data_IF_004125664545
#
_entry.id   IF_004125664545
#
_cell.length_a   1.000
_cell.length_b   1.000
_cell.length_c   1.000
_cell.angle_alpha   90.00
_cell.angle_beta   90.00
_cell.angle_gamma   90.00
#
_symmetry.space_group_name_H-M   'P 1'
#
loop_
_entity.id
_entity.type
_entity.pdbx_description
1 polymer ?
#
# COMPACT_ATOMS: atom_id res chain seq x y z
N UNK A 1 10.43 2.11 21.12
CA UNK A 1 9.89 3.42 20.12
C UNK A 1 10.16 4.67 19.53
N UNK A 2 11.72 5.07 20.54
CA UNK A 2 12.17 6.40 20.53
C UNK A 2 12.89 6.25 19.33
N UNK A 3 14.23 4.90 18.70
CA UNK A 3 14.92 4.66 17.66
C UNK A 3 13.67 4.44 16.55
N UNK A 4 12.67 4.46 16.92
CA UNK A 4 12.06 3.77 15.77
C UNK A 4 11.84 5.30 15.02
N UNK A 5 11.24 6.11 15.64
CA UNK A 5 10.01 7.35 15.64
C UNK A 5 11.56 7.96 14.63
N UNK A 6 13.00 8.36 15.24
CA UNK A 6 14.10 8.68 14.66
C UNK A 6 14.53 8.08 13.17
N UNK A 7 14.54 6.76 13.39
CA UNK A 7 14.76 5.96 11.98
C UNK A 7 13.74 6.77 10.92
N UNK A 8 12.37 6.82 11.48
CA UNK A 8 11.56 6.92 10.74
C UNK A 8 11.59 8.47 10.03
N UNK A 9 12.08 9.45 11.01
CA UNK A 9 12.40 10.49 10.07
C UNK A 9 13.43 10.64 9.40
N UNK A 10 14.43 9.58 9.61
CA UNK A 10 15.78 9.80 8.19
C UNK A 10 15.65 9.32 7.31
N UNK A 11 14.51 7.95 7.22
CA UNK A 11 14.28 7.26 5.99
C UNK A 11 13.32 8.57 5.13
N UNK A 12 12.39 9.21 5.74
CA UNK A 12 11.72 10.31 4.92
C UNK A 12 12.79 11.39 4.61
N UNK A 13 13.65 11.80 5.40
CA UNK A 13 13.90 13.18 4.92
C UNK A 13 15.17 12.47 4.10
N UNK A 14 16.09 11.39 3.79
CA UNK A 14 16.55 10.90 3.01
C UNK A 14 15.40 11.10 1.83
N UNK A 15 14.55 10.20 1.18
CA UNK A 15 14.07 10.35 0.51
C UNK A 15 13.52 11.35 -0.54
N UNK A 16 12.88 12.36 0.64
CA UNK A 16 12.74 14.20 0.18
C UNK A 16 14.33 14.68 -0.30
N UNK A 17 15.67 14.36 0.11
CA UNK A 17 16.90 15.06 -0.07
C UNK A 17 16.98 14.32 -1.90
N UNK A 18 17.01 13.20 -1.85
CA UNK A 18 16.70 12.09 -3.03
C UNK A 18 15.54 12.64 -4.16
N UNK A 19 14.57 13.26 -4.05
CA UNK A 19 14.15 13.78 -4.36
C UNK A 19 14.20 15.60 -5.25
N UNK A 20 15.26 16.10 -4.41
CA UNK A 20 15.64 17.56 -4.30
C UNK A 20 14.53 18.42 -3.73
N UNK A 21 13.81 17.75 -2.76
CA UNK A 21 12.25 18.48 -2.35
C UNK A 21 12.31 19.71 -1.78
N UNK A 22 11.82 21.07 -1.95
CA UNK A 22 11.98 22.36 -0.89
C UNK A 22 10.82 22.63 -0.11
N UNK A 23 10.90 22.80 1.19
CA UNK A 23 10.20 23.23 1.70
C UNK A 23 9.63 24.95 1.51
N UNK A 24 8.48 25.03 1.81
CA UNK A 24 8.53 26.40 1.22
C UNK A 24 8.66 27.03 3.17
N UNK A 25 9.67 27.95 2.97
CA UNK A 25 10.34 28.82 3.53
C UNK A 25 9.75 29.30 4.97
N UNK A 26 8.23 29.64 4.63
CA UNK A 26 7.55 30.04 5.88
C UNK A 26 6.74 29.11 7.02
N UNK A 27 6.95 27.78 6.36
CA UNK A 27 6.39 26.76 6.76
C UNK A 27 7.77 25.97 8.30
N UNK A 28 7.26 26.65 9.44
CA UNK A 28 7.59 26.02 10.51
C UNK A 28 8.24 24.76 10.68
N UNK A 29 7.36 23.29 10.35
CA UNK A 29 7.71 22.18 9.92
C UNK A 29 8.08 21.80 8.97
N UNK A 30 9.08 21.33 8.77
CA UNK A 30 9.32 20.45 7.59
C UNK A 30 8.18 19.29 7.26
N UNK A 31 8.34 19.01 5.37
CA UNK A 31 7.57 17.64 5.21
C UNK A 31 7.67 16.65 5.22
N UNK A 32 9.25 16.23 5.65
CA UNK A 32 10.37 14.75 6.87
C UNK A 32 9.35 14.78 8.15
N UNK A 33 9.20 15.76 8.75
CA UNK A 33 7.83 16.06 10.60
C UNK A 33 7.29 15.60 10.24
N UNK A 34 6.34 16.47 9.14
CA UNK A 34 4.64 16.17 8.87
C UNK A 34 4.56 14.39 8.42
N UNK A 35 5.52 14.09 7.68
CA UNK A 35 5.04 12.74 7.06
C UNK A 35 5.64 11.51 8.16
N UNK A 36 6.44 11.83 9.31
CA UNK A 36 6.83 11.50 10.54
C UNK A 36 6.20 11.26 11.37
N UNK A 37 5.24 12.29 11.92
CA UNK A 37 3.89 12.07 12.29
C UNK A 37 3.11 11.73 11.61
N UNK A 38 2.71 11.09 10.43
CA UNK A 38 1.74 10.56 10.56
C UNK A 38 2.20 9.28 10.28
N UNK A 39 3.15 8.64 9.83
CA UNK A 39 3.69 7.47 9.82
C UNK A 39 4.14 6.40 11.21
N UNK A 40 4.20 7.62 12.14
CA UNK A 40 4.27 7.59 13.63
C UNK A 40 2.75 7.16 13.94
N UNK A 41 1.54 7.52 13.58
CA UNK A 41 0.66 7.53 14.15
C UNK A 41 0.03 6.24 13.24
N UNK A 42 0.63 5.38 12.23
CA UNK A 42 -0.27 4.51 11.59
C UNK A 42 0.43 3.37 12.12
N UNK A 43 1.82 3.61 12.98
CA UNK A 43 2.52 2.48 13.30
C UNK A 43 2.29 2.09 14.83
N UNK A 44 2.32 3.31 15.72
CA UNK A 44 2.07 3.03 17.06
C UNK A 44 0.41 3.70 17.40
N UNK A 45 -0.20 4.37 16.65
CA UNK A 45 -1.30 4.63 17.37
C UNK A 45 -2.63 4.76 16.42
N UNK A 46 -2.55 3.38 16.08
CA UNK A 46 -3.32 2.99 15.00
C UNK A 46 -4.33 3.96 13.79
N UNK A 47 -3.33 4.90 13.53
CA UNK A 47 -3.93 6.23 12.55
C UNK A 47 -4.44 7.20 13.48
N UNK A 48 -4.24 7.15 14.45
CA UNK A 48 -4.91 8.43 14.97
C UNK A 48 -3.48 9.27 15.45
N UNK A 49 -3.95 10.35 13.96
CA UNK A 49 -3.20 11.33 13.93
C UNK A 49 -2.69 12.27 15.04
N UNK A 50 -4.10 12.95 16.06
CA UNK A 50 -4.27 13.55 17.36
C UNK A 50 -3.17 12.90 17.92
N UNK A 51 -2.99 11.76 18.38
CA UNK A 51 -2.38 11.11 19.41
C UNK A 51 -0.80 11.49 19.22
N UNK A 52 -0.64 10.48 18.06
CA UNK A 52 0.60 11.27 17.29
C UNK A 52 1.63 12.66 17.59
N UNK A 53 0.39 13.66 17.29
CA UNK A 53 0.48 14.67 17.28
C UNK A 53 1.27 15.59 18.73
N UNK A 54 0.26 14.72 19.38
CA UNK A 54 0.22 15.28 21.23
C UNK A 54 1.84 14.79 21.21
N UNK A 55 1.64 13.43 21.42
CA UNK A 55 2.79 12.56 22.09
C UNK A 55 4.11 13.62 21.21
N UNK A 56 4.63 13.26 20.10
CA UNK A 56 5.80 13.91 19.19
C UNK A 56 6.00 15.54 19.77
N UNK A 57 4.73 15.84 19.90
CA UNK A 57 4.87 17.42 20.48
C UNK A 57 5.83 17.61 22.44
N UNK A 58 4.89 16.52 23.00
CA UNK A 58 5.06 16.60 24.46
C UNK A 58 6.68 16.07 25.00
N UNK A 59 7.13 15.03 23.73
CA UNK A 59 8.69 14.82 23.83
C UNK A 59 9.56 14.99 23.21
N UNK A 60 9.11 16.52 22.67
CA UNK A 60 9.96 17.23 21.88
C UNK A 60 10.55 16.67 20.73
N UNK A 61 10.22 15.99 19.78
CA UNK A 61 10.62 15.40 18.20
C UNK A 61 10.34 16.00 17.66
N UNK A 62 9.00 17.24 17.66
CA UNK A 62 8.65 18.21 16.87
C UNK A 62 8.24 19.49 17.54
N UNK A 63 7.99 20.24 16.80
CA UNK A 63 7.21 21.98 17.28
C UNK A 63 5.86 21.76 17.48
N UNK A 64 5.65 22.63 18.05
CA UNK A 64 4.29 22.78 18.25
C UNK A 64 3.33 22.74 17.05
N UNK A 65 2.13 22.34 16.52
CA UNK A 65 1.28 22.57 15.74
C UNK A 65 0.11 22.18 15.82
N UNK A 66 -0.62 23.30 15.21
CA UNK A 66 -2.30 23.40 15.43
C UNK A 66 -2.80 21.74 14.56
N UNK A 67 -4.14 20.97 15.13
CA UNK A 67 -4.29 19.75 14.38
C UNK A 67 -5.22 20.11 13.09
N UNK A 68 -5.61 20.95 12.91
CA UNK A 68 -5.94 21.96 11.44
C UNK A 68 -5.38 21.88 10.08
N UNK A 69 -3.88 22.44 11.34
CA UNK A 69 -2.78 22.70 9.65
C UNK A 69 -1.97 21.63 9.75
N UNK A 70 -2.00 20.73 10.85
CA UNK A 70 -1.74 19.40 10.10
C UNK A 70 -1.92 18.73 9.32
N UNK A 71 -3.64 18.86 9.36
CA UNK A 71 -4.52 17.68 8.44
C UNK A 71 -4.60 18.67 7.22
N UNK A 72 -4.52 20.14 6.94
CA UNK A 72 -4.18 20.31 5.79
C UNK A 72 -3.01 20.37 4.93
N UNK A 73 -1.31 20.37 5.95
CA UNK A 73 -0.28 19.85 5.01
C UNK A 73 -0.65 18.25 4.66
N UNK A 74 -1.16 17.84 5.03
CA UNK A 74 -1.25 15.86 5.06
C UNK A 74 -2.23 16.13 3.47
N UNK A 75 -3.34 16.29 3.86
CA UNK A 75 -4.00 16.47 2.29
C UNK A 75 -3.50 17.14 1.16
N UNK A 76 -2.38 18.21 1.45
CA UNK A 76 -1.95 18.83 0.65
C UNK A 76 -0.74 17.89 0.10
N UNK A 77 -0.64 16.75 0.36
CA UNK A 77 0.72 15.56 -0.12
C UNK A 77 0.05 15.02 -0.86
N UNK A 78 0.67 15.11 -2.33
CA UNK A 78 -0.03 14.17 -3.87
C UNK A 78 0.08 12.78 -3.67
N UNK A 79 -0.75 12.09 -4.26
CA UNK A 79 -1.03 10.35 -4.11
C UNK A 79 0.01 9.81 -4.46
N UNK A 80 1.02 10.15 -5.62
CA UNK A 80 2.46 9.98 -5.99
C UNK A 80 3.42 9.85 -5.26
N UNK A 81 3.21 10.66 -3.87
CA UNK A 81 4.27 10.56 -2.76
C UNK A 81 4.51 9.31 -1.76
N UNK A 82 3.37 8.80 -1.94
CA UNK A 82 3.19 7.85 -1.24
C UNK A 82 3.79 6.42 -1.98
N UNK A 83 3.31 6.61 -3.09
CA UNK A 83 3.77 5.52 -3.99
C UNK A 83 5.03 5.39 -4.48
N UNK A 84 5.94 6.83 -4.33
CA UNK A 84 7.24 6.41 -4.65
C UNK A 84 8.15 6.46 -3.05
N UNK A 85 7.71 7.22 -2.02
CA UNK A 85 8.26 6.14 -0.94
C UNK A 85 8.14 5.37 -0.61
N UNK A 86 6.72 4.28 -0.23
CA UNK A 86 6.95 2.85 -0.36
C UNK A 86 8.23 2.26 -1.41
N UNK A 87 8.16 2.55 -2.88
CA UNK A 87 9.29 1.97 -3.98
C UNK A 87 10.59 2.45 -3.63
N UNK A 88 10.63 3.62 -2.51
CA UNK A 88 12.47 3.99 -1.74
C UNK A 88 12.67 3.04 -1.34
N UNK A 89 11.37 2.29 -0.10
CA UNK A 89 11.87 2.09 1.12
C UNK A 89 12.40 0.81 0.86
N UNK A 90 11.18 -0.33 -0.20
CA UNK A 90 11.48 -1.27 -0.60
C UNK A 90 12.88 -1.88 -1.50
N UNK A 91 13.32 -0.57 -2.48
CA UNK A 91 14.59 -0.90 -2.93
C UNK A 91 15.87 -0.78 -1.64
N UNK A 92 15.94 0.31 -0.86
CA UNK A 92 16.43 0.20 0.63
C UNK A 92 16.83 -1.48 0.85
N UNK A 93 15.79 -1.45 1.17
CA UNK A 93 15.97 -3.20 1.85
C UNK A 93 16.34 -4.05 0.70
N UNK A 94 15.66 -4.10 -0.56
CA UNK A 94 16.44 -5.72 -1.14
C UNK A 94 16.01 -5.14 -2.73
N UNK A 95 17.09 -4.50 -2.65
CA UNK A 95 18.20 -3.64 -3.95
C UNK A 95 17.36 -4.57 -5.13
N UNK A 96 18.11 -5.72 -4.90
CA UNK A 96 18.27 -6.93 -5.95
C UNK A 96 17.15 -7.67 -6.28
N UNK A 97 16.01 -7.19 -5.58
CA UNK A 97 14.99 -8.16 -5.44
C UNK A 97 13.97 -8.12 -6.96
N UNK A 98 14.17 -9.63 -7.79
CA UNK A 98 13.43 -9.61 -9.33
C UNK A 98 12.33 -10.40 -9.28
N UNK A 99 11.87 -10.68 -7.51
CA UNK A 99 11.08 -11.45 -7.63
C UNK A 99 9.88 -10.92 -7.27
N UNK A 100 8.84 -11.05 -7.40
CA UNK A 100 7.49 -9.79 -7.08
C UNK A 100 6.15 -11.01 -6.61
N UNK A 101 5.31 -10.69 -5.16
CA UNK A 101 4.26 -10.74 -5.49
C UNK A 101 2.92 -9.97 -5.90
N UNK A 102 1.88 -10.44 -6.32
CA UNK A 102 0.87 -9.45 -6.90
C UNK A 102 -0.33 -9.94 -6.22
N UNK A 103 -1.47 -9.59 -4.95
CA UNK A 103 -2.49 -9.83 -4.86
C UNK A 103 -3.44 -8.27 -4.61
N UNK A 104 -4.80 -8.77 -4.09
CA UNK A 104 -5.75 -7.70 -3.56
C UNK A 104 -6.38 -8.07 -2.10
N UNK A 105 -6.67 -7.06 -1.32
CA UNK A 105 -7.48 -7.29 -0.63
C UNK A 105 -8.22 -6.12 -0.26
N UNK A 106 -9.62 -6.47 -0.06
CA UNK A 106 -10.82 -5.97 1.07
C UNK A 106 -10.43 -4.47 1.84
N UNK A 107 -10.82 -3.34 1.46
CA UNK A 107 -11.25 -2.73 2.93
C UNK A 107 -12.92 -2.45 2.72
N UNK A 108 -13.31 -2.27 4.23
CA UNK A 108 -14.64 -2.42 4.34
C UNK A 108 -14.58 -0.80 4.60
N UNK A 109 -15.32 0.20 4.06
CA UNK A 109 -15.53 1.31 4.42
C UNK A 109 -16.38 1.44 5.67
N UNK A 110 -17.24 0.36 6.20
CA UNK A 110 -18.63 0.35 7.39
C UNK A 110 -19.01 -1.29 7.13
N UNK A 111 -19.31 -1.46 8.52
CA UNK A 111 -20.28 -2.90 8.68
C UNK A 111 -21.36 -2.69 7.46
N UNK A 112 -21.73 -4.20 7.31
CA UNK A 112 -22.08 -3.90 6.10
C UNK A 112 -23.98 -3.99 6.55
N UNK A 113 -23.85 -4.07 7.91
CA UNK A 113 -25.31 -3.75 8.42
C UNK A 113 -25.70 -2.24 8.06
N UNK A 114 -24.84 -1.37 8.18
CA UNK A 114 -24.74 -0.15 7.97
C UNK A 114 -24.55 0.66 6.60
N UNK A 115 -24.96 -0.23 5.40
CA UNK A 115 -24.60 -0.26 4.12
C UNK A 115 -25.19 1.09 3.84
N UNK A 116 -26.41 1.17 3.90
CA UNK A 116 -28.15 1.98 3.69
C UNK A 116 -27.93 3.36 4.64
N UNK A 117 -26.91 3.43 5.22
CA UNK A 117 -26.57 4.95 6.14
C UNK A 117 -25.12 5.52 6.53
N UNK A 118 -24.33 4.89 5.13
CA UNK A 118 -22.88 5.33 4.70
C UNK A 118 -22.69 6.63 4.77
N UNK A 119 -21.40 7.48 5.16
CA UNK A 119 -21.67 8.43 4.74
C UNK A 119 -20.25 8.58 3.56
N UNK A 120 -19.68 7.17 3.66
CA UNK A 120 -18.54 7.08 2.98
C UNK A 120 -18.77 6.02 1.58
N UNK A 121 -18.27 6.36 0.40
CA UNK A 121 -18.20 5.54 -0.25
C UNK A 121 -19.58 4.69 -0.91
N UNK A 122 -20.61 5.69 -1.49
CA UNK A 122 -22.10 5.89 -1.83
C UNK A 122 -22.37 5.23 -2.85
N UNK A 123 -21.17 5.44 -3.82
CA UNK A 123 -21.64 4.44 -4.98
C UNK A 123 -21.54 2.88 -4.99
N UNK A 124 -22.27 2.50 -6.22
CA UNK A 124 -22.35 1.00 -6.42
C UNK A 124 -21.09 0.25 -6.45
N UNK A 125 -19.89 1.31 -7.73
CA UNK A 125 -18.49 0.83 -7.72
C UNK A 125 -17.96 0.49 -6.42
N UNK A 126 -18.31 0.74 -4.93
CA UNK A 126 -17.62 0.34 -4.39
C UNK A 126 -18.30 -0.87 -3.38
N UNK A 127 -19.36 -1.19 -4.00
CA UNK A 127 -19.65 -2.61 -3.59
C UNK A 127 -18.93 -3.62 -4.31
N UNK A 128 -17.95 -4.62 -3.54
CA UNK A 128 -17.19 -5.59 -3.79
C UNK A 128 -17.92 -6.77 -3.24
N UNK A 129 -17.43 -8.33 -3.49
CA UNK A 129 -17.76 -9.51 -3.01
C UNK A 129 -16.40 -9.76 -2.61
N UNK A 130 -16.06 -10.36 -1.29
CA UNK A 130 -15.15 -11.20 -0.62
C UNK A 130 -15.51 -12.78 -0.67
N UNK A 131 -14.99 -13.51 -2.02
CA UNK A 131 -14.85 -14.30 -2.57
C UNK A 131 -14.82 -15.70 -1.34
N UNK A 132 -13.22 -15.06 -0.26
CA UNK A 132 -13.06 -16.13 0.58
C UNK A 132 -13.87 -16.18 1.80
N UNK A 133 -14.26 -15.03 2.19
CA UNK A 133 -15.55 -14.65 3.32
C UNK A 133 -16.78 -15.03 2.64
N UNK A 134 -17.02 -15.33 1.84
CA UNK A 134 -17.92 -15.58 0.69
C UNK A 134 -19.33 -13.95 1.47
N UNK A 135 -19.04 -13.20 1.51
CA UNK A 135 -20.12 -11.66 1.83
C UNK A 135 -19.43 -10.56 1.19
N UNK A 136 -20.24 -10.03 0.90
CA UNK A 136 -20.18 -8.61 0.28
C UNK A 136 -19.54 -7.56 1.26
N UNK A 137 -19.14 -7.01 0.44
CA UNK A 137 -18.80 -5.70 1.47
C UNK A 137 -19.25 -4.32 0.98
N UNK A 138 -18.88 -3.13 1.21
CA UNK A 138 -18.51 -1.69 0.34
C UNK A 138 -17.51 -1.32 1.05
N UNK A 139 -16.60 -0.47 0.36
CA UNK A 139 -15.06 -0.03 0.50
C UNK A 139 -14.32 0.09 -0.56
N UNK A 140 -13.20 -0.35 -0.81
CA UNK A 140 -11.79 -0.17 -1.78
C UNK A 140 -11.48 -1.63 -1.50
N UNK A 141 -10.77 -1.61 -2.52
CA UNK A 141 -9.52 -3.08 -2.61
C UNK A 141 -8.42 -2.52 -2.77
N UNK A 142 -7.37 -3.16 -1.65
CA UNK A 142 -5.67 -2.35 -2.06
C UNK A 142 -5.59 -3.44 -2.94
N UNK A 143 -4.65 -3.09 -3.85
CA UNK A 143 -4.09 -3.96 -4.84
C UNK A 143 -2.45 -3.52 -4.59
N UNK A 144 -1.64 -4.94 -4.02
CA UNK A 144 -0.10 -4.53 -3.85
C UNK A 144 0.95 -5.59 -4.68
N UNK A 145 1.66 -4.71 -5.38
CA UNK A 145 2.90 -5.47 -5.52
C UNK A 145 4.23 -5.48 -4.46
N UNK A 146 4.32 -6.69 -3.86
CA UNK A 146 4.98 -6.46 -3.30
C UNK A 146 6.47 -7.58 -2.96
N UNK A 147 7.60 -7.54 -2.78
CA UNK A 147 9.14 -8.36 -2.88
C UNK A 147 8.59 -9.63 -2.16
N UNK A 148 9.35 -10.90 -2.17
CA UNK A 148 8.88 -11.90 -2.19
C UNK A 148 9.08 -12.68 -0.74
N UNK A 149 9.92 -11.45 -0.16
CA UNK A 149 9.97 -11.37 1.79
C UNK A 149 8.25 -10.05 2.18
N UNK A 150 7.51 -9.78 1.52
CA UNK A 150 5.98 -9.47 1.69
C UNK A 150 6.16 -8.08 1.95
N UNK A 151 7.28 -7.03 1.56
CA UNK A 151 7.24 -5.46 1.92
C UNK A 151 6.74 -5.08 0.26
N UNK A 152 5.51 -3.75 0.45
CA UNK A 152 5.20 -3.51 -0.52
C UNK A 152 6.10 -2.97 -1.41
N UNK A 153 6.29 -2.92 -2.86
CA UNK A 153 6.83 -1.75 -3.83
C UNK A 153 6.06 -1.16 -4.12
N UNK A 154 4.90 -1.16 -4.63
CA UNK A 154 3.81 -0.58 -5.32
C UNK A 154 2.50 -1.08 -4.88
N UNK A 155 1.63 -0.20 -5.13
CA UNK A 155 -0.01 -0.66 -4.55
C UNK A 155 -0.77 0.35 -4.95
N UNK A 156 -2.03 -0.02 -5.50
CA UNK A 156 -2.88 0.80 -6.11
C UNK A 156 -4.23 0.61 -4.61
N UNK A 157 -5.04 1.41 -5.21
CA UNK A 157 -6.25 1.73 -4.29
C UNK A 157 -7.76 2.05 -5.72
N UNK A 158 -8.42 0.74 -5.42
CA UNK A 158 -9.13 0.99 -6.27
C UNK A 158 -10.71 0.65 -5.61
N UNK A 159 -12.10 1.53 -6.36
CA UNK A 159 -13.43 0.89 -5.62
C UNK A 159 -13.33 -0.28 -5.35
N UNK A 160 -14.34 -1.40 -4.58
CA UNK A 160 -14.79 -2.35 -4.12
C UNK A 160 -14.71 -3.34 -5.01
N UNK A 161 -15.52 -2.66 -6.15
CA UNK A 161 -16.25 -3.97 -7.61
C UNK A 161 -15.28 -4.20 -8.43
N UNK A 162 -13.63 -3.19 -7.93
CA UNK A 162 -12.71 -2.95 -10.08
C UNK A 162 -12.05 -4.74 -9.77
N UNK A 163 -12.26 -5.20 -10.94
CA UNK A 163 -11.64 -6.21 -10.90
C UNK A 163 -9.76 -6.36 -10.54
N UNK A 164 -9.43 -7.25 -10.47
CA UNK A 164 -8.11 -7.56 -9.94
C UNK A 164 -7.00 -6.90 -10.88
N UNK A 165 -6.85 -7.71 -12.23
CA UNK A 165 -6.41 -7.69 -13.93
C UNK A 165 -6.60 -6.04 -14.06
N UNK A 166 -7.89 -5.64 -13.95
CA UNK A 166 -8.19 -4.20 -14.92
C UNK A 166 -6.83 -3.32 -13.71
N UNK A 167 -7.15 -3.71 -12.25
CA UNK A 167 -6.26 -3.00 -11.50
C UNK A 167 -4.82 -2.88 -11.21
N UNK A 168 -4.78 -3.93 -11.58
CA UNK A 168 -2.88 -4.07 -12.02
C UNK A 168 -2.75 -3.38 -13.33
N UNK A 169 -3.73 -3.29 -14.47
CA UNK A 169 -3.43 -2.94 -15.37
C UNK A 169 -2.82 -1.13 -15.46
N UNK A 170 -3.33 -0.75 -14.47
CA UNK A 170 -3.51 0.80 -14.29
C UNK A 170 -2.18 0.92 -13.07
N UNK A 171 -1.64 0.22 -12.99
CA UNK A 171 -0.45 0.20 -11.88
C UNK A 171 0.69 0.76 -12.48
N UNK A 172 1.90 1.16 -11.85
CA UNK A 172 3.12 1.61 -12.43
C UNK A 172 4.02 1.00 -12.36
N UNK A 173 4.37 0.14 -13.49
CA UNK A 173 5.86 -0.70 -13.10
C UNK A 173 7.27 0.09 -13.22
N UNK A 174 7.44 1.05 -13.56
CA UNK A 174 8.91 1.83 -14.02
C UNK A 174 9.27 1.56 -12.56
N UNK A 175 9.09 1.14 -11.36
CA UNK A 175 9.69 0.84 -10.15
C UNK A 175 10.26 -0.76 -9.56
N UNK A 176 9.78 -1.57 -10.78
CA UNK A 176 10.28 -3.17 -10.92
C UNK A 176 11.51 -3.15 -11.71
N UNK A 177 12.32 -3.78 -11.57
CA UNK A 177 13.77 -3.92 -12.24
C UNK A 177 13.05 -4.77 -13.52
N UNK A 178 13.98 -4.24 -14.74
CA UNK A 178 13.22 -5.06 -15.73
C UNK A 178 14.18 -6.63 -15.61
N UNK A 179 13.61 -7.55 -16.40
CA UNK A 179 13.78 -9.06 -15.95
C UNK A 179 12.93 -9.40 -14.76
N UNK A 180 12.24 -8.66 -14.15
CA UNK A 180 11.63 -9.31 -13.23
C UNK A 180 10.58 -10.63 -13.22
N UNK A 181 10.44 -11.16 -12.07
CA UNK A 181 9.13 -12.53 -12.42
C UNK A 181 8.13 -11.76 -11.13
N UNK A 182 6.82 -11.51 -11.83
CA UNK A 182 5.47 -11.30 -10.73
C UNK A 182 4.74 -12.53 -10.64
N UNK A 183 4.57 -12.62 -9.50
CA UNK A 183 3.88 -14.12 -9.00
C UNK A 183 2.29 -13.79 -8.83
N UNK A 184 1.05 -13.99 -9.41
CA UNK A 184 -0.51 -13.75 -8.67
C UNK A 184 -1.01 -15.43 -9.09
N UNK A 185 -2.28 -14.84 -8.34
CA UNK A 185 -3.27 -15.46 -8.57
C UNK A 185 -4.02 -15.95 -9.95
N UNK A 186 -4.79 -16.61 -10.23
CA UNK A 186 -5.92 -16.59 -11.24
C UNK A 186 -6.35 -15.51 -11.76
N UNK A 187 -6.95 -14.47 -10.95
CA UNK A 187 -7.66 -13.49 -10.95
C UNK A 187 -6.63 -12.39 -12.50
N UNK A 188 -5.20 -12.78 -12.00
CA UNK A 188 -4.12 -12.11 -12.91
C UNK A 188 -4.42 -12.55 -14.12
N UNK A 189 -4.67 -13.93 -14.80
CA UNK A 189 -4.27 -14.40 -16.19
C UNK A 189 -5.01 -13.24 -17.32
N UNK A 190 -4.03 -13.04 -18.01
CA UNK A 190 -4.44 -12.69 -19.39
C UNK A 190 -3.49 -12.25 -20.58
N UNK A 191 -3.44 -12.92 -21.09
CA UNK A 191 -2.46 -13.48 -22.53
C UNK A 191 -1.71 -11.89 -22.89
N UNK A 192 -2.88 -11.12 -23.22
CA UNK A 192 -2.45 -9.91 -23.68
C UNK A 192 -1.60 -9.02 -22.92
N UNK A 193 -2.04 -9.10 -22.07
CA UNK A 193 -1.46 -7.98 -20.92
C UNK A 193 0.18 -8.58 -20.44
N UNK A 194 0.05 -10.02 -20.06
CA UNK A 194 1.23 -10.69 -19.99
C UNK A 194 2.00 -10.38 -21.25
N UNK A 195 1.80 -10.72 -22.48
CA UNK A 195 2.98 -10.17 -23.50
C UNK A 195 3.14 -9.07 -23.79
N UNK A 196 1.96 -7.91 -23.52
CA UNK A 196 2.90 -6.47 -23.10
C UNK A 196 3.51 -6.50 -21.94
N UNK A 197 3.36 -7.23 -21.10
CA UNK A 197 4.07 -6.11 -19.94
C UNK A 197 5.55 -6.95 -20.54
N UNK A 198 5.89 -8.28 -21.27
CA UNK A 198 7.10 -8.53 -21.04
C UNK A 198 7.57 -7.81 -22.52
N UNK A 199 7.13 -7.35 -23.16
CA UNK A 199 7.33 -6.74 -24.42
C UNK A 199 8.33 -5.16 -23.87
N UNK A 200 7.13 -4.90 -22.95
CA UNK A 200 7.37 -3.43 -22.80
C UNK A 200 8.32 -2.86 -21.77
N UNK A 201 8.17 -4.12 -21.02
CA UNK A 201 8.61 -4.02 -18.97
C UNK A 201 9.71 -4.99 -18.92
N UNK A 202 9.96 -6.22 -19.71
CA UNK A 202 11.01 -6.88 -19.24
C UNK A 202 10.38 -7.59 -17.92
N UNK A 203 9.45 -7.10 -17.73
CA UNK A 203 8.59 -8.32 -16.62
C UNK A 203 7.58 -9.56 -16.98
N UNK A 204 8.12 -10.51 -16.43
CA UNK A 204 7.20 -11.81 -16.63
C UNK A 204 6.36 -12.04 -15.23
N UNK A 205 4.87 -11.99 -16.39
CA UNK A 205 3.89 -12.56 -15.10
C UNK A 205 3.14 -14.16 -14.97
N UNK A 206 3.60 -14.24 -14.01
CA UNK A 206 3.85 -15.82 -13.63
C UNK A 206 1.98 -16.03 -13.05
N UNK A 207 1.18 -15.87 -13.52
CA UNK A 207 -0.11 -16.08 -13.25
C UNK A 207 -0.40 -17.50 -12.84
N UNK A 208 -1.31 -18.09 -12.08
CA UNK A 208 -1.93 -19.15 -12.14
C UNK A 208 -2.79 -19.33 -12.75
N UNK A 209 -2.90 -20.78 -13.28
CA UNK A 209 -3.67 -21.32 -14.70
C UNK A 209 -5.01 -21.97 -13.73
N UNK A 210 -6.03 -21.59 -14.55
CA UNK A 210 -7.45 -22.40 -13.95
C UNK A 210 -7.26 -23.60 -14.94
N UNK A 211 -7.70 -24.77 -14.20
CA UNK A 211 -7.45 -26.33 -14.49
C UNK A 211 -8.15 -26.57 -16.04
N UNK A 212 -8.92 -25.81 -16.28
CA UNK A 212 -10.01 -25.56 -17.55
C UNK A 212 -9.00 -24.82 -18.55
N UNK A 213 -7.76 -24.24 -18.49
CA UNK A 213 -6.82 -22.70 -19.33
C UNK A 213 -6.50 -23.71 -20.10
N UNK A 214 -6.58 -23.58 -21.78
CA UNK A 214 -5.97 -24.01 -22.99
C UNK A 214 -4.51 -23.64 -23.48
N UNK A 215 -3.69 -22.68 -21.98
CA UNK A 215 -2.57 -22.94 -21.47
C UNK A 215 -1.98 -23.49 -21.02
N UNK A 216 -0.66 -24.20 -21.07
CA UNK A 216 -0.37 -24.88 -19.84
C UNK A 216 0.11 -23.83 -18.18
N UNK A 217 -0.07 -24.36 -17.20
CA UNK A 217 1.11 -23.55 -16.10
C UNK A 217 2.20 -23.52 -16.39
N UNK A 218 3.03 -22.34 -16.31
CA UNK A 218 4.16 -21.95 -16.34
C UNK A 218 5.30 -22.71 -15.88
N UNK A 219 6.99 -23.22 -15.86
CA UNK A 219 6.88 -24.52 -15.45
C UNK A 219 7.46 -23.81 -13.83
N UNK A 220 7.88 -22.79 -13.52
CA UNK A 220 8.03 -21.97 -12.26
C UNK A 220 6.83 -22.24 -11.29
N UNK A 221 5.41 -22.01 -11.84
CA UNK A 221 4.24 -22.00 -11.13
C UNK A 221 4.40 -23.43 -10.61
N UNK A 222 4.49 -24.65 -12.16
CA UNK A 222 4.66 -25.96 -12.18
C UNK A 222 4.73 -26.01 -10.66
N UNK A 223 6.59 -26.04 -10.82
CA UNK A 223 7.13 -26.26 -9.48
C UNK A 223 7.10 -25.97 -7.93
N UNK A 224 6.79 -24.57 -7.83
CA UNK A 224 7.15 -24.11 -6.60
C UNK A 224 5.47 -23.52 -6.38
N UNK A 225 4.51 -23.33 -7.10
CA UNK A 225 3.16 -23.04 -7.08
C UNK A 225 2.42 -22.88 -5.31
N UNK A 226 2.74 -23.79 -5.15
CA UNK A 226 2.06 -24.18 -3.69
C UNK A 226 2.66 -23.24 -2.77
N UNK A 227 4.37 -23.39 -2.91
CA UNK A 227 4.97 -22.23 -2.26
C UNK A 227 4.98 -21.28 -2.13
N UNK A 228 4.69 -20.38 -3.05
CA UNK A 228 4.31 -19.07 -3.96
C UNK A 228 2.85 -18.75 -3.01
N UNK A 229 2.13 -19.45 -3.65
CA UNK A 229 0.55 -19.29 -3.07
C UNK A 229 0.93 -19.09 -1.74
N UNK A 230 1.18 -20.01 -0.55
CA UNK A 230 1.47 -19.65 0.86
C UNK A 230 1.97 -18.54 1.27
N UNK A 231 3.16 -18.15 0.86
CA UNK A 231 4.28 -16.96 0.62
C UNK A 231 2.96 -15.88 0.54
N UNK A 232 2.29 -15.92 -1.08
CA UNK A 232 1.00 -14.35 -0.91
C UNK A 232 -0.04 -14.58 0.24
N UNK A 233 -0.48 -15.84 0.59
CA UNK A 233 -1.27 -15.36 1.54
C UNK A 233 -0.85 -15.21 2.90
N UNK A 234 0.49 -16.09 3.72
CA UNK A 234 1.06 -14.76 4.48
C UNK A 234 1.41 -13.73 4.53
N UNK A 235 1.83 -13.43 3.53
CA UNK A 235 2.80 -11.59 3.21
C UNK A 235 1.20 -10.79 3.39
N UNK A 236 0.14 -11.25 2.84
CA UNK A 236 -1.09 -10.17 2.45
C UNK A 236 -1.77 -10.09 4.26
N UNK A 237 -2.18 -11.64 4.81
CA UNK A 237 -2.18 -11.49 5.94
C UNK A 237 -1.59 -10.54 6.88
N UNK A 238 -0.77 -10.55 7.07
CA UNK A 238 0.39 -9.46 7.79
C UNK A 238 0.39 -8.86 7.70
N UNK A 239 0.27 -7.93 6.33
CA UNK A 239 -0.27 -6.59 6.19
C UNK A 239 -1.56 -6.22 6.57
N UNK A 240 -2.68 -7.04 6.63
CA UNK A 240 -3.97 -6.90 7.04
C UNK A 240 -4.00 -6.48 8.40
N UNK A 241 -2.90 -7.78 9.13
CA UNK A 241 -3.13 -7.69 10.96
C UNK A 241 -2.64 -6.28 10.99
N UNK A 242 -1.72 -5.75 10.62
CA UNK A 242 -1.20 -4.33 10.75
C UNK A 242 -2.56 -3.03 10.50
N UNK A 243 -3.85 -3.27 9.87
CA UNK A 243 -4.52 -2.23 9.77
C UNK A 243 -5.40 -2.22 11.11
N UNK A 244 -5.80 -1.04 11.60
CA UNK A 244 -6.53 -1.32 12.73
C UNK A 244 -8.03 -1.35 12.31
N UNK A 245 -8.77 -2.37 13.19
CA UNK A 245 -10.00 -2.84 12.76
C UNK A 245 -10.92 -2.19 12.01
N UNK A 246 -10.84 -0.17 12.62
CA UNK A 246 -11.78 0.23 11.83
C UNK A 246 -10.78 1.72 11.61
N UNK A 247 -10.84 2.02 10.25
CA UNK A 247 -10.25 3.70 9.66
C UNK A 247 -11.32 4.79 9.85
N UNK A 248 -10.72 5.22 11.09
CA UNK A 248 -11.94 6.74 11.51
C UNK A 248 -11.57 7.93 10.23
N UNK A 249 -12.78 8.29 9.15
CA UNK A 249 -12.49 9.10 8.70
C UNK A 249 -13.81 9.88 8.16
N UNK A 250 -13.84 10.93 8.15
CA UNK A 250 -14.93 11.64 7.79
C UNK A 250 -14.97 11.94 6.16
N UNK A 251 -14.03 12.23 5.49
CA UNK A 251 -14.24 11.83 3.55
C UNK A 251 -13.68 10.75 2.97
N UNK A 252 -13.76 10.29 2.00
CA UNK A 252 -13.00 9.46 1.30
C UNK A 252 -11.40 9.43 0.97
N UNK A 253 -11.03 11.15 0.69
CA UNK A 253 -9.88 11.39 0.42
C UNK A 253 -9.15 11.19 1.97
N UNK A 254 -9.86 11.30 3.06
CA UNK A 254 -9.31 10.82 4.49
C UNK A 254 -8.83 9.44 4.74
N UNK A 255 -10.21 8.89 4.11
CA UNK A 255 -9.83 7.76 4.22
C UNK A 255 -8.55 6.62 3.46
N UNK A 256 -8.61 6.68 2.51
CA UNK A 256 -7.68 6.46 1.14
C UNK A 256 -5.98 7.19 1.87
N UNK A 257 -6.17 8.74 2.61
CA UNK A 257 -4.98 8.90 2.97
C UNK A 257 -4.39 8.13 4.06
N UNK A 258 -5.15 8.04 4.89
CA UNK A 258 -4.74 6.71 6.03
C UNK A 258 -4.56 5.36 5.45
N UNK A 259 -5.41 4.71 4.66
CA UNK A 259 -4.80 3.68 3.64
C UNK A 259 -3.32 3.64 3.43
N UNK A 260 -2.93 5.05 2.48
CA UNK A 260 -1.79 4.85 2.13
C UNK A 260 -0.72 4.82 3.31
N UNK A 261 -0.64 5.75 4.30
CA UNK A 261 0.02 6.37 5.78
C UNK A 261 0.63 4.63 6.09
N UNK A 262 -0.69 3.97 6.06
CA UNK A 262 -0.47 2.56 6.53
C UNK A 262 0.16 1.21 5.83
N UNK A 263 0.25 1.83 4.56
CA UNK A 263 0.96 0.65 3.70
C UNK A 263 2.67 1.80 3.62
N UNK A 264 2.37 2.93 4.32
CA UNK A 264 4.16 3.41 3.84
C UNK A 264 4.52 2.73 5.22
N UNK A 265 4.01 3.17 6.32
CA UNK A 265 4.47 2.54 7.69
C UNK A 265 4.42 0.77 7.59
N UNK A 266 3.80 -0.27 6.85
CA UNK A 266 4.18 -1.40 6.88
C UNK A 266 5.09 -1.47 6.06
N UNK A 267 5.75 -1.07 5.15
CA UNK A 267 6.69 -1.01 4.18
C UNK A 267 7.89 -0.46 5.22
N UNK A 268 7.71 0.66 5.64
CA UNK A 268 8.78 1.35 6.90
C UNK A 268 9.39 0.11 7.47
N UNK A 269 8.72 -0.87 8.39
CA UNK A 269 8.76 -2.23 9.04
C UNK A 269 9.81 -2.94 8.59
N UNK A 270 9.82 -2.98 7.61
CA UNK A 270 11.10 -4.14 7.09
C UNK A 270 12.87 -3.19 6.99
N UNK A 271 12.65 -2.24 7.33
CA UNK A 271 14.29 -1.10 7.66
C UNK A 271 14.22 -1.10 9.11
N UNK A 272 13.36 -0.91 10.02
CA UNK A 272 13.60 -0.46 11.18
C UNK A 272 13.44 -1.29 12.18
N UNK A 273 13.22 -3.00 11.97
CA UNK A 273 13.27 -3.97 12.81
C UNK A 273 13.98 -5.49 12.43
#
# INVERSE_FOLDING_TARGET
MQNTITAIFCYVDDFLKALSWKDDPQCRLSLSEIVTIALTAARFFSGNLEASRVFLCEHGYIPPIEKSRLNRRLHAIPPFFWHFIVAYLSSKQNPNCMHFLVDSFPIAGCHPVRASRRSLFRGKEYLGYNASKKMWFTGLKVHVIATFQGQPKEFAISAGSMHDLMALQKMYFGTLPRGSTMFGDKAYTSQPFEQELLASKDIFLAAERRVNSKRGQSLIYSRYGKKIRKKIETSFSEMISWLPRRIHAVTNKGFILKLMMLITAFSMAFLCF
#
